data_IF_615911479778
#
_entry.id   IF_615911479778
#
_cell.length_a   1.000
_cell.length_b   1.000
_cell.length_c   1.000
_cell.angle_alpha   90.00
_cell.angle_beta   90.00
_cell.angle_gamma   90.00
#
_symmetry.space_group_name_H-M   'P 1'
#
loop_
_entity.id
_entity.type
_entity.pdbx_description
1 polymer ?
#
# COMPACT_ATOMS: atom_id res chain seq x y z
N UNK A 1 -14.52 -8.65 -56.29
CA UNK A 1 -13.94 -7.79 -55.07
C UNK A 1 -14.47 -8.34 -53.79
N UNK A 2 -13.60 -9.21 -53.04
CA UNK A 2 -13.68 -9.74 -52.08
C UNK A 2 -13.22 -8.80 -50.66
N UNK A 3 -14.13 -8.29 -49.92
CA UNK A 3 -13.71 -7.78 -48.38
C UNK A 3 -15.30 -7.91 -47.23
N UNK A 4 -15.32 -9.14 -47.39
CA UNK A 4 -16.04 -9.42 -45.82
C UNK A 4 -16.68 -8.61 -44.85
N UNK A 5 -17.66 -8.44 -44.33
CA UNK A 5 -17.61 -8.45 -43.09
C UNK A 5 -16.73 -8.40 -41.86
N UNK A 6 -16.81 -7.46 -40.99
CA UNK A 6 -15.80 -7.46 -39.78
C UNK A 6 -17.29 -7.33 -38.80
N UNK A 7 -17.73 -8.75 -37.77
CA UNK A 7 -18.82 -7.95 -36.87
C UNK A 7 -18.38 -7.17 -36.09
N UNK A 8 -19.00 -5.82 -36.07
CA UNK A 8 -18.92 -5.05 -34.72
C UNK A 8 -19.02 -5.75 -33.49
N UNK A 9 -17.83 -6.09 -32.90
CA UNK A 9 -17.84 -6.78 -31.84
C UNK A 9 -18.87 -6.01 -30.35
N UNK A 10 -19.59 -7.15 -29.96
CA UNK A 10 -20.20 -6.32 -28.74
C UNK A 10 -19.44 -5.68 -27.74
N UNK A 11 -20.16 -4.24 -27.41
CA UNK A 11 -18.91 -3.41 -26.67
C UNK A 11 -18.39 -4.37 -25.61
N UNK A 12 -17.40 -4.39 -24.92
CA UNK A 12 -16.88 -5.16 -23.79
C UNK A 12 -17.91 -4.60 -22.41
N UNK A 13 -18.04 -5.68 -21.81
CA UNK A 13 -18.91 -5.55 -20.88
C UNK A 13 -17.98 -4.31 -19.78
N UNK A 14 -19.20 -2.98 -19.46
CA UNK A 14 -18.71 -2.00 -18.59
C UNK A 14 -18.25 -2.55 -16.86
N UNK A 15 -17.45 -3.38 -16.82
CA UNK A 15 -16.94 -3.30 -15.80
C UNK A 15 -16.76 -1.97 -14.51
N UNK A 16 -18.04 -1.88 -13.66
CA UNK A 16 -17.08 -0.49 -13.02
C UNK A 16 -15.91 -0.28 -12.38
N UNK A 17 -15.03 0.60 -12.67
CA UNK A 17 -13.64 1.20 -12.44
C UNK A 17 -14.27 1.24 -10.98
N UNK A 18 -13.67 0.64 -10.10
CA UNK A 18 -12.98 0.48 -8.82
C UNK A 18 -11.70 0.94 -8.63
N UNK A 19 -11.60 2.23 -8.38
CA UNK A 19 -10.30 2.68 -7.31
C UNK A 19 -10.61 3.00 -6.40
N UNK A 20 -9.31 2.18 -5.79
CA UNK A 20 -8.85 2.11 -4.37
C UNK A 20 -8.13 3.03 -4.01
N UNK A 21 -8.51 4.07 -3.56
CA UNK A 21 -7.95 5.40 -2.70
C UNK A 21 -7.56 4.65 -1.20
N UNK A 22 -6.71 5.47 -0.61
CA UNK A 22 -5.83 5.58 0.54
C UNK A 22 -7.01 5.70 1.52
N UNK A 23 -7.85 4.94 2.35
CA UNK A 23 -8.66 4.43 3.13
C UNK A 23 -10.29 4.48 2.33
N UNK A 24 -10.25 3.10 2.41
CA UNK A 24 -11.77 2.04 2.79
C UNK A 24 -13.25 3.62 2.29
N UNK A 25 -13.03 4.76 1.47
CA UNK A 25 -14.18 4.72 0.85
C UNK A 25 -14.47 4.81 -0.55
N UNK A 26 -15.37 3.66 -1.21
CA UNK A 26 -15.76 3.18 -2.41
C UNK A 26 -16.23 4.46 -2.52
N UNK A 27 -15.80 5.94 -3.56
CA UNK A 27 -16.11 6.28 -4.43
C UNK A 27 -16.59 5.89 -6.11
N UNK A 28 -18.10 5.51 -5.45
CA UNK A 28 -18.43 5.03 -7.02
C UNK A 28 -18.49 6.20 -7.94
N UNK A 29 -17.43 6.96 -8.87
CA UNK A 29 -17.32 7.96 -9.84
C UNK A 29 -17.98 7.50 -10.86
N UNK A 30 -19.26 7.75 -11.15
CA UNK A 30 -20.15 7.62 -12.87
C UNK A 30 -19.37 8.27 -13.93
N UNK A 31 -18.22 7.90 -14.72
CA UNK A 31 -17.64 8.69 -15.63
C UNK A 31 -19.04 8.65 -16.63
N UNK A 32 -18.98 10.19 -17.25
CA UNK A 32 -20.45 10.15 -18.08
C UNK A 32 -19.39 9.75 -19.54
N UNK A 33 -20.21 8.97 -20.21
CA UNK A 33 -19.37 8.24 -21.52
C UNK A 33 -20.32 9.01 -22.68
N UNK A 34 -19.54 9.57 -23.34
CA UNK A 34 -19.93 10.42 -24.46
C UNK A 34 -20.25 9.46 -25.78
N UNK A 35 -21.31 9.79 -26.78
CA UNK A 35 -21.22 8.71 -28.01
C UNK A 35 -20.31 8.38 -28.82
N UNK A 36 -19.42 9.79 -28.56
CA UNK A 36 -18.20 9.60 -29.90
C UNK A 36 -17.07 9.13 -29.48
N UNK A 37 -16.96 8.84 -28.14
CA UNK A 37 -15.45 8.57 -27.30
C UNK A 37 -14.68 9.59 -27.31
N UNK A 38 -14.65 10.82 -27.87
CA UNK A 38 -14.09 11.85 -28.12
C UNK A 38 -13.87 12.67 -26.17
N UNK A 39 -14.05 12.17 -25.38
CA UNK A 39 -13.94 12.82 -24.30
C UNK A 39 -12.45 11.95 -23.18
N UNK A 40 -11.58 12.64 -23.56
CA UNK A 40 -10.01 11.82 -22.96
C UNK A 40 -10.09 12.31 -21.41
N UNK A 41 -10.19 11.61 -20.13
CA UNK A 41 -10.20 12.71 -19.12
C UNK A 41 -9.08 12.54 -18.33
N UNK A 42 -8.97 14.00 -18.27
CA UNK A 42 -7.23 14.69 -18.34
C UNK A 42 -6.78 14.12 -16.27
N UNK A 43 -7.63 14.28 -16.15
CA UNK A 43 -7.26 14.34 -14.55
C UNK A 43 -7.42 12.85 -14.17
N UNK A 44 -8.21 11.46 -14.58
CA UNK A 44 -7.43 10.19 -14.29
C UNK A 44 -7.61 9.47 -15.62
N UNK A 45 -6.44 9.03 -16.22
CA UNK A 45 -6.66 8.48 -17.89
C UNK A 45 -7.13 7.09 -17.80
N UNK A 46 -7.65 6.97 -18.87
CA UNK A 46 -8.49 5.59 -19.04
C UNK A 46 -7.33 4.41 -18.54
N UNK A 47 -7.92 3.49 -17.95
CA UNK A 47 -7.03 2.21 -16.99
C UNK A 47 -6.18 2.72 -15.99
N UNK A 48 -5.71 4.02 -15.51
CA UNK A 48 -5.46 4.49 -14.44
C UNK A 48 -5.63 4.28 -13.29
N UNK A 49 -5.13 2.84 -13.02
CA UNK A 49 -5.48 2.76 -11.20
C UNK A 49 -5.11 3.17 -10.14
N UNK A 50 -3.78 3.47 -10.71
CA UNK A 50 -3.35 3.88 -9.02
C UNK A 50 -2.52 5.29 -9.19
N UNK A 51 -1.98 5.99 -8.21
CA UNK A 51 -1.24 7.34 -8.16
C UNK A 51 0.31 6.81 -7.82
N UNK A 52 0.62 7.36 -8.73
CA UNK A 52 2.02 6.67 -9.82
C UNK A 52 3.21 6.70 -8.71
N UNK A 53 3.21 7.57 -7.00
CA UNK A 53 4.18 7.40 -6.21
C UNK A 53 4.68 6.31 -5.52
N UNK A 54 4.12 4.96 -5.76
CA UNK A 54 3.86 4.10 -5.11
C UNK A 54 5.26 2.99 -6.24
N UNK A 55 5.01 3.06 -7.81
CA UNK A 55 5.45 2.59 -8.68
C UNK A 55 7.09 2.80 -8.42
N UNK A 56 7.51 4.01 -8.60
CA UNK A 56 8.79 4.22 -8.24
C UNK A 56 9.48 3.89 -7.06
N UNK A 57 9.01 3.59 -6.25
CA UNK A 57 9.29 2.68 -4.79
C UNK A 57 9.68 1.34 -5.30
N UNK A 58 8.30 0.78 -5.44
CA UNK A 58 8.85 -0.33 -5.80
C UNK A 58 9.45 -1.04 -6.75
N UNK A 59 10.09 -0.28 -8.10
CA UNK A 59 10.92 0.02 -8.50
C UNK A 59 12.45 0.03 -8.30
N UNK A 60 12.55 0.92 -7.04
CA UNK A 60 14.18 1.20 -6.14
C UNK A 60 14.06 0.05 -5.16
N UNK A 61 12.99 -1.03 -5.15
CA UNK A 61 13.54 -1.88 -4.13
C UNK A 61 13.40 -3.45 -4.96
N UNK A 62 12.91 -3.14 -6.03
CA UNK A 62 13.13 -4.33 -6.88
C UNK A 62 14.62 -4.30 -7.47
N UNK A 63 15.31 -2.96 -7.17
CA UNK A 63 16.74 -2.45 -8.06
C UNK A 63 17.50 -2.86 -6.89
N UNK A 64 17.34 -2.74 -5.35
CA UNK A 64 17.78 -3.42 -4.16
C UNK A 64 17.84 -4.29 -3.45
N UNK A 65 17.00 -5.62 -4.65
CA UNK A 65 16.92 -6.95 -4.42
C UNK A 65 16.36 -7.41 -3.54
N UNK A 66 14.82 -6.48 -2.81
CA UNK A 66 14.57 -6.85 -1.84
C UNK A 66 13.22 -7.94 -2.46
N UNK A 67 12.96 -8.96 -1.46
CA UNK A 67 11.96 -10.04 -1.85
C UNK A 67 10.94 -9.39 -1.91
N UNK A 68 9.48 -10.03 -2.65
CA UNK A 68 8.42 -9.90 -3.13
C UNK A 68 7.75 -9.49 -2.15
N UNK A 69 8.02 -10.37 -1.04
CA UNK A 69 6.81 -9.86 0.49
C UNK A 69 7.58 -9.31 1.25
N UNK A 70 9.22 -8.85 1.12
CA UNK A 70 9.38 -7.78 2.18
C UNK A 70 9.32 -6.33 1.37
N UNK A 71 8.81 -5.98 0.42
CA UNK A 71 8.38 -4.86 -0.74
C UNK A 71 6.83 -4.92 -0.29
N UNK A 72 5.99 -6.13 -0.03
CA UNK A 72 4.61 -5.92 0.41
C UNK A 72 4.68 -5.76 1.48
N UNK A 73 5.64 -5.75 2.34
CA UNK A 73 5.50 -5.00 4.14
C UNK A 73 5.60 -4.05 4.11
N UNK A 74 6.76 -3.34 3.68
CA UNK A 74 7.24 -2.33 3.42
C UNK A 74 6.06 -1.28 2.61
N UNK A 75 5.14 -1.47 1.75
CA UNK A 75 4.68 -0.55 1.09
C UNK A 75 3.45 -0.13 2.33
N UNK A 76 2.93 -1.13 3.09
CA UNK A 76 1.76 -1.33 3.70
C UNK A 76 2.33 -0.47 5.10
N UNK A 77 3.17 -0.82 5.71
CA UNK A 77 4.34 0.07 6.53
C UNK A 77 4.21 1.47 6.59
N UNK A 78 4.93 1.94 5.07
CA UNK A 78 5.17 3.35 4.27
C UNK A 78 3.59 4.18 4.11
N UNK A 79 2.40 3.08 3.95
CA UNK A 79 1.18 3.48 3.86
C UNK A 79 0.42 4.09 5.12
N UNK A 80 1.05 3.38 6.25
CA UNK A 80 0.04 3.64 7.49
C UNK A 80 1.10 4.34 7.92
N UNK A 81 2.20 4.83 7.68
CA UNK A 81 3.33 6.39 8.20
C UNK A 81 2.52 7.44 7.49
N UNK A 82 1.94 7.74 6.38
CA UNK A 82 2.05 8.40 4.88
C UNK A 82 0.24 9.05 5.63
N UNK A 83 -0.76 7.89 6.05
CA UNK A 83 -2.15 8.04 6.42
C UNK A 83 -1.70 8.87 8.13
N UNK A 84 -0.90 8.61 8.70
CA UNK A 84 -1.03 9.07 10.45
C UNK A 84 -0.35 10.48 10.02
N UNK A 85 0.69 10.92 8.92
CA UNK A 85 1.16 12.50 9.06
C UNK A 85 -0.25 13.10 8.27
N UNK A 86 -0.84 12.44 7.56
CA UNK A 86 -2.18 13.48 6.38
C UNK A 86 -2.87 13.92 7.41
N UNK A 87 -3.40 12.55 8.87
CA UNK A 87 -4.24 12.99 9.88
C UNK A 87 -3.27 14.06 10.65
N UNK A 88 -2.46 14.64 10.53
CA UNK A 88 -1.68 15.63 10.93
C UNK A 88 -0.82 15.20 12.32
N UNK A 89 -0.10 13.98 12.64
CA UNK A 89 0.95 14.02 12.81
C UNK A 89 2.25 14.08 12.71
N UNK A 90 2.53 15.35 13.33
CA UNK A 90 3.42 16.29 13.25
C UNK A 90 4.88 15.53 13.76
N UNK A 91 4.88 15.03 14.50
CA UNK A 91 6.30 14.50 15.20
C UNK A 91 5.98 13.12 16.72
N UNK A 92 7.12 12.34 15.85
CA UNK A 92 7.20 11.26 16.77
C UNK A 92 8.08 10.85 17.63
N UNK A 93 8.25 10.86 19.03
CA UNK A 93 9.50 11.09 19.88
C UNK A 93 10.08 9.38 19.60
N UNK A 94 9.31 8.29 20.46
CA UNK A 94 9.91 7.21 20.41
C UNK A 94 8.54 6.26 19.48
N UNK A 95 9.72 5.01 18.81
CA UNK A 95 8.39 4.27 17.91
C UNK A 95 9.45 2.84 18.38
N UNK A 96 8.26 1.96 19.21
CA UNK A 96 8.42 0.53 19.73
C UNK A 96 8.48 0.08 18.56
N UNK A 97 9.50 -0.76 17.96
CA UNK A 97 9.25 -2.01 16.71
C UNK A 97 9.85 -3.04 16.85
N UNK A 98 9.16 -3.94 16.24
CA UNK A 98 9.47 -5.71 16.33
C UNK A 98 10.55 -5.96 15.97
N UNK A 99 11.70 -5.10 15.57
CA UNK A 99 12.81 -5.31 14.32
C UNK A 99 12.49 -6.26 13.55
N UNK A 100 11.55 -5.82 12.70
CA UNK A 100 11.40 -6.07 11.24
C UNK A 100 12.11 -5.62 10.75
N UNK A 101 13.21 -6.57 9.68
CA UNK A 101 13.77 -5.57 8.76
C UNK A 101 13.04 -4.70 7.61
N UNK A 102 14.37 -3.46 7.40
CA UNK A 102 13.75 -2.21 6.78
C UNK A 102 11.79 -1.39 7.00
N UNK A 103 11.46 -1.90 8.34
CA UNK A 103 10.72 -0.43 8.80
C UNK A 103 11.40 0.15 9.72
N UNK A 104 12.61 -0.19 10.02
CA UNK A 104 13.14 1.76 10.60
C UNK A 104 13.77 2.48 9.73
N UNK A 105 14.05 1.56 8.30
CA UNK A 105 14.35 2.83 6.81
C UNK A 105 12.94 3.45 7.07
N UNK A 106 11.65 3.10 6.68
CA UNK A 106 10.64 3.42 6.50
C UNK A 106 10.21 4.40 7.45
N UNK A 107 10.46 4.49 8.79
CA UNK A 107 9.88 5.20 10.24
C UNK A 107 10.89 6.50 9.48
N UNK A 108 12.40 6.04 9.34
CA UNK A 108 13.15 7.07 9.40
C UNK A 108 12.80 8.45 8.15
N UNK A 109 12.39 7.73 7.20
CA UNK A 109 12.01 8.39 5.99
C UNK A 109 10.61 9.52 6.17
N UNK A 110 9.81 8.99 7.18
CA UNK A 110 8.46 10.28 7.31
C UNK A 110 8.75 10.81 8.46
N UNK A 111 9.41 10.13 9.42
CA UNK A 111 9.91 10.96 10.41
C UNK A 111 11.12 11.20 10.98
N UNK A 112 11.75 11.76 10.81
CA UNK A 112 13.46 11.63 10.66
C UNK A 112 13.89 11.96 12.55
N UNK A 113 13.49 12.35 13.06
CA UNK A 113 13.64 12.98 14.75
C UNK A 113 13.55 11.73 15.47
N UNK A 114 12.64 10.75 15.24
CA UNK A 114 12.24 9.10 15.82
C UNK A 114 12.87 8.57 16.23
N UNK A 115 13.04 8.19 17.50
CA UNK A 115 13.78 7.16 18.19
C UNK A 115 13.38 6.00 18.62
N UNK A 116 13.95 4.65 18.00
CA UNK A 116 13.56 3.47 16.79
C UNK A 116 13.84 2.72 18.30
N UNK A 117 12.97 2.16 18.95
CA UNK A 117 13.42 1.18 20.43
C UNK A 117 12.78 -0.17 19.94
N UNK A 118 13.60 -1.03 20.38
CA UNK A 118 12.78 -2.59 20.51
C UNK A 118 12.27 -2.86 20.71
N UNK A 119 11.18 -3.56 20.86
CA UNK A 119 9.62 -3.61 21.98
C UNK A 119 9.86 -4.78 22.07
N UNK A 120 10.24 -3.74 23.78
CA UNK A 120 10.25 -5.40 25.02
C UNK A 120 8.89 -5.82 25.18
N UNK A 121 7.69 -5.42 24.95
CA UNK A 121 7.02 -6.61 25.10
C UNK A 121 7.18 -7.78 24.19
N UNK A 122 7.00 -7.42 22.76
CA UNK A 122 7.10 -8.55 22.28
C UNK A 122 8.61 -9.27 22.02
N UNK A 123 9.27 -8.85 22.90
CA UNK A 123 10.45 -9.67 22.66
C UNK A 123 9.80 -10.62 24.35
N UNK A 124 9.33 -10.58 25.23
CA UNK A 124 8.78 -11.12 26.47
C UNK A 124 7.96 -11.70 25.62
N UNK A 125 7.01 -11.48 25.39
CA UNK A 125 5.59 -12.62 24.47
C UNK A 125 6.20 -13.79 23.57
N UNK A 126 7.37 -13.34 22.62
CA UNK A 126 8.34 -14.28 21.77
C UNK A 126 9.04 -15.18 22.47
N UNK A 127 9.55 -14.79 23.71
CA UNK A 127 10.56 -15.86 24.44
C UNK A 127 9.22 -16.73 25.95
N UNK A 128 8.40 -15.67 26.03
CA UNK A 128 8.08 -16.44 26.76
C UNK A 128 7.35 -17.79 25.91
N UNK A 129 6.51 -17.49 24.51
CA UNK A 129 6.53 -18.65 23.79
C UNK A 129 6.78 -19.82 24.36
N UNK A 130 8.26 -20.01 24.51
CA UNK A 130 9.33 -21.20 24.31
C UNK A 130 9.04 -21.89 25.70
N UNK A 131 8.46 -20.72 26.35
CA UNK A 131 8.42 -21.36 27.91
C UNK A 131 7.45 -22.21 28.05
N UNK A 132 7.69 -23.34 29.09
CA UNK A 132 6.33 -24.16 30.18
C UNK A 132 5.27 -23.45 30.25
N UNK A 133 3.93 -24.08 30.10
CA UNK A 133 2.81 -23.42 30.23
C UNK A 133 2.84 -23.61 31.34
N UNK A 134 3.21 -24.41 32.83
CA UNK A 134 3.60 -24.55 34.10
C UNK A 134 4.20 -23.65 34.61
N UNK A 135 5.37 -23.40 34.05
CA UNK A 135 6.45 -22.15 34.35
C UNK A 135 5.52 -20.54 34.05
N UNK A 136 4.90 -21.09 33.00
CA UNK A 136 4.07 -19.37 32.68
C UNK A 136 3.11 -19.15 33.95
N UNK A 137 2.49 -19.70 34.51
CA UNK A 137 1.84 -19.67 35.77
C UNK A 137 2.46 -18.92 37.01
N UNK A 138 3.46 -19.68 37.11
CA UNK A 138 4.57 -18.82 38.07
C UNK A 138 5.18 -17.51 38.49
N UNK A 139 5.46 -17.35 37.27
CA UNK A 139 6.01 -15.87 37.00
C UNK A 139 4.88 -14.80 37.19
#
# INVERSE_FOLDING_TARGET
MKITKQDTAPPPPKLPILIEAPADVEIEITVPRDRNEDFDPIIVKKYEKTIGSIEDKIISMYAKAMTIRDIQSHIIELCILTELKNRGVEDIFIASIDGLKGFPEAINTVFSKTEIQLCVIYQIRNTLKYAASKDKKCL
#
